data_IF_348981276547
#
_entry.id   IF_348981276547
#
_cell.length_a   1.000
_cell.length_b   1.000
_cell.length_c   1.000
_cell.angle_alpha   90.00
_cell.angle_beta   90.00
_cell.angle_gamma   90.00
#
_symmetry.space_group_name_H-M   'P 1'
#
loop_
_entity.id
_entity.type
_entity.pdbx_description
1 polymer ?
#
# COMPACT_ATOMS: atom_id res chain seq x y z
N UNK A 1 19.28 -5.71 -22.20
CA UNK A 1 18.65 -4.80 -22.24
C UNK A 1 17.86 -5.54 -20.73
N UNK A 2 17.64 -5.24 -19.64
CA UNK A 2 16.37 -5.18 -18.86
C UNK A 2 15.29 -4.53 -18.78
N UNK A 3 14.42 -5.01 -19.38
CA UNK A 3 13.01 -4.17 -19.36
C UNK A 3 12.56 -4.09 -17.89
N UNK A 4 12.51 -2.98 -17.46
CA UNK A 4 11.74 -2.28 -16.02
C UNK A 4 10.47 -3.40 -16.42
N UNK A 5 9.91 -4.45 -15.20
CA UNK A 5 8.23 -4.28 -14.95
C UNK A 5 7.60 -3.77 -14.46
N UNK A 6 7.18 -2.61 -15.10
CA UNK A 6 6.07 -1.40 -14.41
C UNK A 6 4.98 -2.02 -14.38
N UNK A 7 4.59 -2.94 -13.38
CA UNK A 7 2.81 -3.25 -13.41
C UNK A 7 1.61 -2.24 -13.27
N UNK A 8 0.93 -1.81 -14.45
CA UNK A 8 0.52 -1.10 -14.52
C UNK A 8 -0.93 -1.27 -13.79
N UNK A 9 -0.93 -0.99 -12.10
CA UNK A 9 -1.88 -1.77 -11.59
C UNK A 9 -3.12 -1.21 -11.12
N UNK A 10 -3.01 0.49 -11.95
CA UNK A 10 -4.17 1.20 -12.18
C UNK A 10 -5.29 0.74 -13.16
N UNK A 11 -4.44 -0.34 -13.88
CA UNK A 11 -5.94 -0.71 -14.49
C UNK A 11 -6.35 -1.83 -14.35
N UNK A 12 -5.76 -2.64 -13.20
CA UNK A 12 -6.21 -4.01 -12.45
C UNK A 12 -7.44 -4.14 -11.50
N UNK A 13 -7.54 -2.83 -11.28
CA UNK A 13 -8.78 -2.83 -10.19
C UNK A 13 -9.98 -3.43 -10.73
N UNK A 14 -10.30 -4.88 -10.64
CA UNK A 14 -11.95 -5.39 -10.48
C UNK A 14 -12.33 -5.27 -9.48
N UNK A 15 -13.68 -4.99 -9.81
CA UNK A 15 -15.01 -4.79 -9.00
C UNK A 15 -16.08 -6.05 -9.27
N UNK A 16 -15.95 -6.69 -7.73
CA UNK A 16 -16.98 -7.88 -7.76
C UNK A 16 -18.09 -8.09 -8.56
N UNK A 17 -18.92 -8.44 -9.71
CA UNK A 17 -20.38 -8.08 -9.41
C UNK A 17 -21.24 -9.30 -8.97
N UNK A 18 -22.31 -9.19 -8.22
CA UNK A 18 -23.10 -7.61 -8.67
C UNK A 18 -22.81 -6.59 -7.26
N UNK A 19 -22.49 -5.22 -7.66
CA UNK A 19 -21.49 -4.23 -7.00
C UNK A 19 -22.92 -3.69 -5.62
N UNK A 20 -22.73 -3.59 -4.86
CA UNK A 20 -23.73 -2.94 -3.46
C UNK A 20 -23.15 -1.40 -3.64
N UNK A 21 -24.41 -0.86 -3.92
CA UNK A 21 -24.59 1.09 -4.15
C UNK A 21 -23.93 1.72 -3.62
N UNK A 22 -24.66 1.13 -2.21
CA UNK A 22 -24.21 1.98 -1.22
C UNK A 22 -22.60 2.41 -0.69
N UNK A 23 -21.62 1.52 -1.30
CA UNK A 23 -20.56 1.84 -0.98
C UNK A 23 -19.72 2.75 -2.41
N UNK A 24 -20.75 2.77 -2.80
CA UNK A 24 -19.96 3.35 -4.52
C UNK A 24 -18.79 4.94 -4.16
N UNK A 25 -19.79 5.30 -3.76
CA UNK A 25 -18.41 6.73 -2.85
C UNK A 25 -17.15 6.46 -2.52
N UNK A 26 -17.75 5.16 -1.27
CA UNK A 26 -16.43 5.24 -0.25
C UNK A 26 -15.13 4.22 -1.39
N UNK A 27 -15.80 3.41 -2.04
CA UNK A 27 -15.06 2.92 -3.56
C UNK A 27 -14.67 3.59 -4.11
N UNK A 28 -14.88 4.33 -4.73
CA UNK A 28 -14.44 5.13 -5.66
C UNK A 28 -13.42 6.53 -5.12
N UNK A 29 -13.73 6.97 -3.17
CA UNK A 29 -12.49 7.59 -2.98
C UNK A 29 -11.54 6.44 -3.02
N UNK A 30 -11.90 5.41 -1.98
CA UNK A 30 -10.24 4.51 -2.06
C UNK A 30 -9.63 4.21 -3.38
N UNK A 31 -10.03 4.15 -4.90
CA UNK A 31 -9.36 3.73 -5.66
C UNK A 31 -9.06 4.75 -6.08
N UNK A 32 -9.43 6.13 -6.11
CA UNK A 32 -8.67 7.32 -6.15
C UNK A 32 -7.04 7.89 -5.39
N UNK A 33 -7.59 7.42 -3.95
CA UNK A 33 -6.47 7.58 -3.03
C UNK A 33 -5.09 6.31 -3.49
N UNK A 34 -5.62 4.91 -3.94
CA UNK A 34 -4.52 4.18 -4.37
C UNK A 34 -3.95 4.57 -5.64
N UNK A 35 -5.04 5.05 -6.48
CA UNK A 35 -4.01 5.61 -7.79
C UNK A 35 -3.41 6.52 -7.72
N UNK A 36 -3.72 7.72 -6.92
CA UNK A 36 -2.49 8.66 -6.43
C UNK A 36 -1.45 8.05 -5.65
N UNK A 37 -1.47 6.73 -4.85
CA UNK A 37 -0.78 6.23 -3.87
C UNK A 37 0.70 5.49 -5.55
N UNK A 38 -0.22 4.87 -6.02
CA UNK A 38 1.08 3.82 -7.21
C UNK A 38 1.41 5.36 -8.15
N UNK A 39 0.61 5.74 -8.79
CA UNK A 39 1.10 7.44 -9.42
C UNK A 39 2.89 7.81 -8.84
N UNK A 40 2.72 7.88 -7.47
CA UNK A 40 3.62 8.38 -6.68
C UNK A 40 4.88 7.31 -6.00
N UNK A 41 4.88 6.45 -6.08
CA UNK A 41 5.37 5.31 -6.02
C UNK A 41 6.84 4.99 -5.61
N UNK A 42 7.47 4.99 -4.87
CA UNK A 42 9.11 5.35 -4.99
C UNK A 42 9.36 4.11 -6.73
N UNK A 43 10.58 4.58 -6.68
CA UNK A 43 10.99 2.79 -7.46
C UNK A 43 11.49 1.19 -6.93
N UNK A 44 11.57 0.49 -7.44
CA UNK A 44 11.41 -1.02 -6.79
C UNK A 44 12.52 -1.09 -6.11
N UNK A 45 13.47 -0.79 -6.23
CA UNK A 45 14.92 -0.87 -6.26
C UNK A 45 15.11 -1.26 -4.55
N UNK A 46 13.88 -0.80 -3.55
CA UNK A 46 14.62 -0.74 -2.50
C UNK A 46 13.73 -2.10 -1.72
N UNK A 47 12.81 -2.82 -2.52
CA UNK A 47 12.23 -4.10 -2.51
C UNK A 47 13.21 -5.31 -3.46
N UNK A 48 13.73 -4.72 -3.87
CA UNK A 48 14.79 -5.72 -4.49
C UNK A 48 15.84 -6.26 -3.59
N UNK A 49 16.36 -4.97 -2.71
CA UNK A 49 17.21 -4.74 -1.86
C UNK A 49 17.26 -5.74 -0.34
N UNK A 50 16.02 -5.78 -0.07
CA UNK A 50 14.98 -6.24 0.94
C UNK A 50 14.95 -8.06 0.32
N UNK A 51 14.58 -8.16 -0.91
CA UNK A 51 14.57 -9.78 -0.86
C UNK A 51 16.07 -9.65 -1.29
N UNK A 52 17.19 -9.11 -1.66
CA UNK A 52 18.27 -10.11 -1.58
C UNK A 52 18.80 -10.03 -0.27
N UNK A 53 18.95 -8.93 0.95
CA UNK A 53 18.48 -9.48 2.37
C UNK A 53 18.30 -10.42 2.92
N UNK A 54 17.26 -10.63 2.94
CA UNK A 54 16.13 -11.85 2.79
C UNK A 54 17.24 -13.07 2.35
N UNK A 55 17.31 -13.77 1.16
CA UNK A 55 18.15 -14.40 0.83
C UNK A 55 19.22 -15.09 0.75
N UNK A 56 19.96 -14.07 1.22
CA UNK A 56 21.50 -14.17 2.16
C UNK A 56 20.94 -14.36 3.68
N UNK A 57 20.79 -13.92 4.14
CA UNK A 57 20.18 -14.26 5.52
C UNK A 57 20.06 -15.44 6.22
N UNK A 58 20.76 -16.12 7.17
CA UNK A 58 21.19 -17.33 7.43
C UNK A 58 19.98 -17.35 8.66
N UNK A 59 19.14 -16.55 8.99
CA UNK A 59 18.25 -16.64 9.80
C UNK A 59 17.11 -15.53 9.18
N UNK A 60 16.22 -15.63 8.17
CA UNK A 60 15.56 -14.61 7.84
C UNK A 60 14.39 -14.29 8.82
N UNK A 61 13.81 -13.06 9.01
CA UNK A 61 12.88 -12.94 10.15
C UNK A 61 11.44 -12.97 9.11
N UNK A 62 9.77 -12.56 9.99
CA UNK A 62 8.97 -12.52 9.13
C UNK A 62 9.05 -10.82 9.04
N UNK A 63 9.50 -9.85 10.05
CA UNK A 63 9.23 -8.62 9.79
C UNK A 63 10.01 -8.06 8.69
N UNK A 64 10.27 -7.80 7.62
CA UNK A 64 11.07 -6.78 6.62
C UNK A 64 9.99 -5.76 6.38
N UNK A 65 10.47 -4.79 7.10
CA UNK A 65 9.64 -3.10 6.53
C UNK A 65 10.02 -2.64 5.08
N UNK A 66 9.48 -2.45 4.31
CA UNK A 66 9.73 -1.70 3.04
C UNK A 66 8.10 -0.43 2.66
N UNK A 67 8.91 0.29 2.21
CA UNK A 67 8.39 1.84 2.52
C UNK A 67 7.88 2.46 3.36
N UNK A 68 7.92 4.06 3.46
CA UNK A 68 8.10 4.79 4.45
C UNK A 68 7.01 4.83 5.67
N UNK A 69 5.76 4.22 4.83
CA UNK A 69 4.98 3.71 5.99
C UNK A 69 4.88 3.28 6.79
N UNK A 70 5.42 1.97 6.11
CA UNK A 70 5.59 0.55 6.79
C UNK A 70 6.41 0.61 8.74
N UNK A 71 7.25 1.43 8.91
CA UNK A 71 7.78 1.57 9.90
C UNK A 71 6.84 2.04 11.02
N UNK A 72 6.15 3.07 10.54
CA UNK A 72 5.42 4.05 11.50
C UNK A 72 3.63 3.68 11.52
N UNK A 73 3.01 3.43 10.74
CA UNK A 73 1.64 3.05 10.84
C UNK A 73 1.58 2.03 11.58
N UNK A 74 1.94 0.93 11.89
CA UNK A 74 1.85 -0.40 12.94
C UNK A 74 1.51 0.57 14.33
N UNK A 75 2.57 1.46 14.85
CA UNK A 75 2.80 2.02 15.56
C UNK A 75 1.58 2.98 16.54
N UNK A 76 1.53 3.65 15.04
CA UNK A 76 0.14 4.85 14.66
C UNK A 76 -1.31 4.31 15.18
N UNK A 77 -1.16 2.73 14.82
CA UNK A 77 -2.72 2.22 14.38
C UNK A 77 -2.42 1.43 15.90
N UNK A 78 -1.45 0.91 16.87
CA UNK A 78 -1.73 0.36 17.82
C UNK A 78 -1.72 1.56 19.01
N UNK A 79 -0.80 2.35 19.14
CA UNK A 79 -0.46 3.56 20.63
C UNK A 79 -1.75 4.56 20.16
N UNK A 80 -1.86 5.07 19.05
CA UNK A 80 -2.75 6.21 18.85
C UNK A 80 -4.16 6.09 17.53
N UNK A 81 -5.07 4.20 18.01
CA UNK A 81 -5.59 4.86 17.63
C UNK A 81 -6.98 5.62 16.91
N UNK A 82 -7.08 6.69 17.87
CA UNK A 82 -8.15 7.83 17.17
C UNK A 82 -7.53 8.46 16.51
N UNK A 83 -5.83 8.92 16.29
CA UNK A 83 -5.46 9.77 15.68
C UNK A 83 -4.68 8.60 13.92
N UNK A 84 -5.04 7.74 13.99
CA UNK A 84 -4.85 6.74 13.19
C UNK A 84 -6.66 6.78 12.30
N UNK A 85 -7.69 6.58 13.16
CA UNK A 85 -9.05 7.01 12.71
C UNK A 85 -9.50 7.89 11.62
N UNK A 86 -8.62 9.44 12.44
CA UNK A 86 -8.61 10.27 11.95
C UNK A 86 -7.84 10.71 10.55
N UNK A 87 -7.03 10.48 10.60
CA UNK A 87 -6.33 10.38 9.59
C UNK A 87 -7.12 9.22 8.29
N UNK A 88 -7.36 8.29 8.79
CA UNK A 88 -7.86 7.54 7.57
C UNK A 88 -9.13 8.10 6.67
N UNK A 89 -10.23 8.54 8.15
CA UNK A 89 -11.14 9.30 7.64
C UNK A 89 -11.18 10.45 6.60
N UNK A 90 -9.90 11.42 6.92
CA UNK A 90 -9.20 12.17 6.36
C UNK A 90 -8.45 12.34 4.81
N UNK A 91 -8.09 10.63 4.85
CA UNK A 91 -7.23 10.12 3.51
C UNK A 91 -8.12 9.86 2.61
N UNK A 92 -9.37 9.11 3.07
CA UNK A 92 -9.99 8.30 2.13
C UNK A 92 -11.48 8.90 2.21
N UNK A 93 -11.64 10.23 2.69
CA UNK A 93 -12.65 11.15 2.82
C UNK A 93 -13.84 10.27 2.93
N UNK A 94 -14.10 9.85 4.42
CA UNK A 94 -15.43 8.95 4.86
C UNK A 94 -15.50 9.68 6.17
#
# INVERSE_FOLDING_TARGET
MWSYCYPNLHQAFECAEPTIRDYDVTRNNALKVFSTSIENAPTPEPIAKVVLKIIHSKNPYFSYRVGRDAAILPIIQFAFTKLFEFGTRKKFNI
#
